data_IF_393798024297
#
_entry.id   IF_393798024297
#
_cell.length_a   1.000
_cell.length_b   1.000
_cell.length_c   1.000
_cell.angle_alpha   90.00
_cell.angle_beta   90.00
_cell.angle_gamma   90.00
#
_symmetry.space_group_name_H-M   'P 1'
#
loop_
_entity.id
_entity.type
_entity.pdbx_description
1 polymer ?
#
# COMPACT_ATOMS: atom_id res chain seq x y z
N UNK A 1 8.67 -24.42 -13.14
CA UNK A 1 9.62 -23.39 -12.76
C UNK A 1 10.82 -23.48 -11.63
N UNK A 2 11.25 -22.50 -11.87
CA UNK A 2 12.75 -22.32 -11.44
C UNK A 2 12.60 -21.94 -9.96
N UNK A 3 12.86 -22.41 -8.81
CA UNK A 3 12.92 -21.98 -7.44
C UNK A 3 12.88 -20.99 -6.85
N UNK A 4 13.38 -19.68 -7.32
CA UNK A 4 13.39 -18.57 -7.34
C UNK A 4 11.80 -17.72 -7.40
N UNK A 5 11.22 -18.69 -8.62
CA UNK A 5 9.48 -17.75 -8.68
C UNK A 5 8.63 -18.62 -8.16
N UNK A 6 8.65 -20.08 -7.75
CA UNK A 6 8.01 -20.93 -6.37
C UNK A 6 8.17 -19.80 -5.23
N UNK A 7 9.18 -19.44 -5.19
CA UNK A 7 9.76 -18.56 -3.52
C UNK A 7 8.95 -17.00 -3.44
N UNK A 8 8.76 -16.50 -4.68
CA UNK A 8 8.46 -15.27 -5.01
C UNK A 8 6.94 -15.36 -5.00
N UNK A 9 6.12 -16.30 -5.46
CA UNK A 9 4.75 -16.53 -5.35
C UNK A 9 4.40 -17.19 -3.89
N UNK A 10 4.77 -17.53 -2.85
CA UNK A 10 5.24 -18.36 -1.69
C UNK A 10 4.90 -16.88 -0.56
N UNK A 11 5.78 -15.95 -0.97
CA UNK A 11 5.71 -14.48 -0.61
C UNK A 11 4.90 -13.78 -0.59
N UNK A 12 4.33 -13.30 -1.89
CA UNK A 12 3.41 -12.45 -2.33
C UNK A 12 2.37 -13.59 -1.91
N UNK A 13 1.57 -14.78 -1.63
CA UNK A 13 0.88 -15.02 -0.58
C UNK A 13 0.73 -14.59 0.55
N UNK A 14 1.88 -14.97 0.92
CA UNK A 14 1.98 -14.69 2.97
C UNK A 14 2.02 -13.19 2.82
N UNK A 15 2.45 -12.38 2.23
CA UNK A 15 1.79 -10.97 2.38
C UNK A 15 0.40 -10.95 2.28
N UNK A 16 -0.66 -11.15 1.21
CA UNK A 16 -1.85 -11.14 1.02
C UNK A 16 -2.49 -12.27 2.41
N UNK A 17 -2.13 -13.27 2.97
CA UNK A 17 -2.99 -13.70 3.91
C UNK A 17 -2.27 -12.77 5.29
N UNK A 18 -1.27 -12.27 5.21
CA UNK A 18 -1.44 -10.93 6.83
C UNK A 18 -2.42 -9.96 6.73
N UNK A 19 -2.51 -9.24 5.38
CA UNK A 19 -3.37 -8.53 5.36
C UNK A 19 -4.99 -8.64 5.22
N UNK A 20 -5.33 -10.17 5.25
CA UNK A 20 -6.71 -11.02 5.43
C UNK A 20 -6.53 -11.40 6.74
N UNK A 21 -5.78 -11.22 7.45
CA UNK A 21 -6.08 -11.49 8.86
C UNK A 21 -6.35 -11.22 10.08
N UNK A 22 -6.66 -11.24 10.92
CA UNK A 22 -7.66 -10.65 12.22
C UNK A 22 -6.66 -9.91 12.84
N UNK A 23 -5.22 -10.24 13.21
CA UNK A 23 -4.22 -9.60 13.69
C UNK A 23 -3.79 -8.37 13.04
N UNK A 24 -3.54 -8.78 11.53
CA UNK A 24 -3.48 -7.54 11.29
C UNK A 24 -4.58 -6.17 11.38
N UNK A 25 -6.19 -6.53 11.48
CA UNK A 25 -7.07 -6.16 11.30
C UNK A 25 -7.34 -5.09 12.75
N UNK A 26 -6.77 -5.92 13.70
CA UNK A 26 -6.65 -5.35 15.19
C UNK A 26 -5.23 -4.26 14.97
N UNK A 27 -4.66 -4.51 14.23
CA UNK A 27 -3.15 -3.70 14.33
C UNK A 27 -3.56 -2.29 13.75
N UNK A 28 -4.30 -2.30 12.36
CA UNK A 28 -4.88 -1.64 12.02
C UNK A 28 -5.50 -0.80 12.79
N UNK A 29 -6.99 -1.08 13.41
CA UNK A 29 -7.85 0.10 14.03
C UNK A 29 -6.70 0.46 15.33
N UNK A 30 -5.86 -0.27 15.84
CA UNK A 30 -5.19 1.02 17.26
C UNK A 30 -4.27 1.77 15.92
N UNK A 31 -3.86 1.14 14.86
CA UNK A 31 -2.99 2.22 13.99
C UNK A 31 -4.19 3.65 13.62
N UNK A 32 -5.16 3.48 12.97
CA UNK A 32 -6.36 4.46 13.11
C UNK A 32 -6.32 5.38 14.24
N UNK A 33 -6.85 4.81 15.22
CA UNK A 33 -7.52 5.46 16.61
C UNK A 33 -6.02 6.03 17.37
N UNK A 34 -4.67 5.81 16.66
CA UNK A 34 -3.61 6.41 17.80
C UNK A 34 -3.30 8.10 16.43
N UNK A 35 -3.85 7.52 14.93
CA UNK A 35 -3.46 8.24 14.20
C UNK A 35 -4.45 8.83 12.70
N UNK A 36 -5.65 8.81 13.38
CA UNK A 36 -6.42 9.37 12.95
C UNK A 36 -6.77 10.70 11.88
N UNK A 37 -5.51 11.58 12.03
CA UNK A 37 -5.54 13.33 11.29
C UNK A 37 -4.19 12.89 10.76
N UNK A 38 -3.75 12.11 10.48
CA UNK A 38 -2.84 11.41 9.54
C UNK A 38 -2.69 10.90 8.05
N UNK A 39 -1.77 11.05 6.86
CA UNK A 39 -2.05 9.83 6.13
C UNK A 39 -1.31 8.62 6.30
N UNK A 40 -1.59 7.43 6.55
CA UNK A 40 -1.54 6.10 7.46
C UNK A 40 -0.51 5.02 6.55
N UNK A 41 0.45 5.82 5.09
CA UNK A 41 0.84 5.08 4.32
C UNK A 41 2.09 4.57 5.03
N UNK A 42 3.38 4.97 5.27
CA UNK A 42 4.19 4.35 6.40
C UNK A 42 4.24 3.65 7.38
N UNK A 43 3.15 4.02 8.22
CA UNK A 43 2.14 3.09 9.43
C UNK A 43 1.77 2.14 9.06
N UNK A 44 1.11 1.76 8.18
CA UNK A 44 1.09 0.59 7.71
C UNK A 44 1.63 -0.31 6.65
N UNK A 45 2.77 0.34 5.72
CA UNK A 45 3.61 -0.29 5.35
C UNK A 45 4.36 -0.93 6.61
N UNK A 46 5.35 -0.29 7.72
CA UNK A 46 6.12 -0.70 8.43
C UNK A 46 5.07 -2.06 9.72
N UNK A 47 3.72 -1.70 9.76
CA UNK A 47 2.94 -2.87 10.14
C UNK A 47 2.55 -4.02 9.37
N UNK A 48 3.10 -4.07 7.65
CA UNK A 48 3.06 -5.20 7.18
C UNK A 48 4.43 -5.86 7.18
N UNK A 49 5.52 -4.65 7.37
CA UNK A 49 6.82 -5.56 7.65
C UNK A 49 7.01 -6.14 8.87
N UNK A 50 6.47 -5.89 9.76
CA UNK A 50 6.62 -6.17 11.08
C UNK A 50 5.48 -7.15 10.89
N UNK A 51 4.71 -7.69 10.64
CA UNK A 51 3.83 -8.75 10.96
C UNK A 51 4.80 -9.88 9.58
N UNK A 52 5.01 -9.64 9.03
CA UNK A 52 5.69 -10.11 7.81
C UNK A 52 6.97 -10.96 8.36
N UNK A 53 7.83 -10.29 9.31
CA UNK A 53 8.97 -10.58 9.43
C UNK A 53 8.73 -11.59 11.13
N UNK A 54 7.63 -11.25 11.55
CA UNK A 54 7.64 -12.06 12.56
C UNK A 54 6.56 -13.28 12.47
N UNK A 55 6.16 -13.65 11.11
CA UNK A 55 5.69 -15.10 11.15
C UNK A 55 6.87 -15.75 9.77
N UNK A 56 7.52 -14.74 8.90
CA UNK A 56 8.78 -15.59 8.05
C UNK A 56 9.92 -15.29 8.19
N UNK A 57 10.28 -14.33 9.23
CA UNK A 57 12.34 -14.60 9.30
C UNK A 57 12.46 -15.45 9.53
N UNK A 58 12.13 -16.38 10.22
CA UNK A 58 12.50 -17.68 10.71
C UNK A 58 12.89 -18.45 9.04
N UNK A 59 12.20 -18.75 7.98
CA UNK A 59 12.37 -19.30 7.09
C UNK A 59 13.05 -18.66 5.71
N UNK A 60 14.20 -17.60 6.47
CA UNK A 60 15.72 -17.47 5.07
C UNK A 60 14.62 -16.24 4.40
N UNK A 61 14.02 -15.88 4.78
CA UNK A 61 12.83 -14.35 4.13
C UNK A 61 12.73 -13.33 4.87
N UNK A 62 12.99 -11.80 4.76
CA UNK A 62 12.94 -10.59 5.10
C UNK A 62 12.10 -10.00 4.32
N UNK A 63 11.40 -9.18 5.16
CA UNK A 63 10.54 -7.89 4.27
C UNK A 63 10.92 -6.68 5.01
N UNK A 64 11.87 -5.64 4.21
CA UNK A 64 12.58 -4.69 4.23
C UNK A 64 12.34 -3.42 3.42
N UNK A 65 12.07 -2.20 4.32
CA UNK A 65 11.96 -0.70 4.51
C UNK A 65 12.47 -0.10 3.28
N UNK A 66 12.12 0.58 2.33
CA UNK A 66 12.92 1.47 1.64
C UNK A 66 14.57 0.73 1.21
N UNK A 67 14.21 -0.49 0.43
CA UNK A 67 15.04 -1.35 -0.15
C UNK A 67 14.55 -1.93 -1.36
N UNK A 68 15.30 -1.87 -2.40
CA UNK A 68 16.70 -1.73 -2.11
C UNK A 68 16.88 0.03 -2.56
N UNK A 69 17.79 0.95 -2.19
CA UNK A 69 18.27 2.50 -2.89
C UNK A 69 18.71 2.30 -4.11
N UNK A 70 18.14 2.30 -5.41
CA UNK A 70 18.84 2.50 -6.40
C UNK A 70 18.76 4.23 -7.06
N UNK A 71 20.52 4.49 -7.14
CA UNK A 71 20.58 5.57 -8.07
C UNK A 71 20.17 5.85 -9.07
N UNK A 72 19.02 7.35 -9.14
CA UNK A 72 18.94 7.84 -10.58
C UNK A 72 20.49 8.41 -11.23
N UNK A 73 19.46 7.55 -12.65
CA UNK A 73 20.63 8.24 -13.30
C UNK A 73 20.68 9.78 -13.49
N UNK A 74 21.99 10.26 -13.16
CA UNK A 74 22.25 11.90 -13.56
C UNK A 74 21.76 12.23 -14.98
N UNK A 75 21.25 13.19 -15.21
CA UNK A 75 21.25 13.98 -16.35
C UNK A 75 22.20 15.19 -16.73
N UNK A 76 23.17 15.37 -15.73
CA UNK A 76 23.94 16.30 -15.43
C UNK A 76 25.19 16.22 -14.95
N UNK A 77 26.45 16.03 -14.91
CA UNK A 77 27.67 16.08 -13.90
C UNK A 77 27.66 17.07 -12.92
N UNK A 78 26.89 17.79 -12.78
CA UNK A 78 26.89 18.53 -11.47
C UNK A 78 26.02 18.16 -10.58
N UNK A 79 24.63 17.14 -11.58
CA UNK A 79 23.71 16.97 -10.46
C UNK A 79 24.59 15.93 -8.71
N UNK A 80 23.23 16.32 -8.06
CA UNK A 80 23.81 15.72 -6.67
C UNK A 80 23.56 14.15 -7.24
N UNK A 81 23.73 13.24 -6.71
CA UNK A 81 23.50 11.72 -6.41
C UNK A 81 22.22 11.71 -5.70
N UNK A 82 20.87 11.05 -6.31
CA UNK A 82 19.98 10.81 -5.26
C UNK A 82 19.33 10.01 -5.47
N UNK A 83 18.58 9.32 -4.93
CA UNK A 83 18.26 7.36 -5.06
C UNK A 83 17.32 7.39 -4.83
N UNK A 84 16.06 6.46 -5.84
CA UNK A 84 14.78 6.23 -5.59
C UNK A 84 14.90 4.72 -4.73
N UNK A 85 13.84 4.48 -4.13
CA UNK A 85 13.61 4.04 -3.21
C UNK A 85 12.70 2.90 -3.06
N UNK A 86 12.35 1.48 -2.90
CA UNK A 86 11.20 1.00 -2.78
C UNK A 86 10.44 1.03 -1.51
N UNK A 87 9.23 1.02 -1.33
CA UNK A 87 8.79 1.30 0.04
C UNK A 87 8.64 0.25 0.28
N UNK A 88 8.67 -1.24 0.42
CA UNK A 88 8.94 -2.27 0.32
C UNK A 88 9.45 -3.41 0.02
N UNK A 89 10.34 -4.23 0.14
CA UNK A 89 10.74 -5.63 -0.26
C UNK A 89 10.56 -6.39 0.23
N UNK A 90 10.64 -8.23 0.01
CA UNK A 90 10.73 -9.10 0.31
C UNK A 90 12.02 -9.82 -0.24
N UNK A 91 12.51 -9.78 0.53
CA UNK A 91 13.94 -10.60 0.21
C UNK A 91 14.35 -11.68 0.56
N UNK A 92 14.42 -12.98 -0.20
CA UNK A 92 15.20 -14.29 0.26
C UNK A 92 16.27 -14.38 0.34
N UNK A 93 17.32 -14.77 1.37
CA UNK A 93 18.31 -15.14 1.92
C UNK A 93 19.68 -15.63 0.58
N UNK A 94 18.96 -16.54 -0.04
CA UNK A 94 19.23 -17.21 -1.11
C UNK A 94 19.33 -16.54 -2.38
N UNK A 95 18.86 -15.85 -2.64
CA UNK A 95 18.70 -14.40 -3.84
C UNK A 95 18.29 -13.17 -3.12
N UNK A 96 19.57 -12.89 -2.36
CA UNK A 96 19.23 -11.25 -2.11
C UNK A 96 19.39 -10.03 -2.92
N UNK A 97 20.25 -10.30 -4.15
CA UNK A 97 19.93 -9.33 -5.66
C UNK A 97 19.00 -9.52 -5.62
N UNK A 98 17.64 -10.00 -5.70
CA UNK A 98 16.52 -10.37 -6.73
C UNK A 98 15.07 -9.86 -5.68
N UNK A 99 15.19 -9.05 -5.08
CA UNK A 99 14.08 -8.58 -4.35
C UNK A 99 12.84 -8.97 -4.82
N UNK A 100 11.70 -9.34 -4.65
CA UNK A 100 10.39 -8.98 -4.46
C UNK A 100 10.19 -7.39 -3.92
N UNK A 101 9.82 -6.38 -4.91
CA UNK A 101 9.83 -4.47 -4.75
C UNK A 101 7.88 -4.72 -5.13
N UNK A 102 8.00 -4.25 -3.81
CA UNK A 102 6.20 -3.75 -3.67
C UNK A 102 6.62 -1.97 -3.35
N UNK A 103 5.47 -1.47 -3.75
CA UNK A 103 5.20 0.15 -4.20
C UNK A 103 3.86 0.46 -3.16
N UNK A 104 3.87 1.37 -2.55
CA UNK A 104 2.28 1.47 -1.47
C UNK A 104 1.89 2.94 -1.49
N UNK A 105 0.55 3.09 -2.20
CA UNK A 105 0.16 4.59 -2.45
C UNK A 105 -0.72 4.19 -0.91
N UNK A 106 -1.13 5.91 -0.94
CA UNK A 106 -2.51 5.97 0.70
C UNK A 106 -3.07 6.96 -0.29
N UNK A 107 -4.15 6.78 -0.79
CA UNK A 107 -5.22 7.97 -0.93
C UNK A 107 -6.48 7.60 0.07
N UNK A 108 -7.36 8.86 -0.11
CA UNK A 108 -8.62 8.99 0.25
C UNK A 108 -9.62 9.23 -1.24
N UNK A 109 -10.77 8.89 -1.37
CA UNK A 109 -12.31 8.38 -2.05
C UNK A 109 -12.12 9.83 -3.24
N UNK A 110 -11.94 10.88 -3.24
CA UNK A 110 -11.89 12.65 -3.99
C UNK A 110 -10.79 12.48 -4.22
N UNK A 111 -9.46 11.80 -3.53
CA UNK A 111 -7.94 12.79 -4.69
C UNK A 111 -8.02 11.72 -6.10
N UNK A 112 -6.77 12.44 -7.09
CA UNK A 112 -6.67 12.42 -8.19
C UNK A 112 -8.14 12.28 -8.92
N UNK A 113 -9.14 13.30 -8.42
CA UNK A 113 -10.18 13.60 -9.04
C UNK A 113 -11.35 12.05 -9.06
N UNK A 114 -11.11 11.52 -8.45
CA UNK A 114 -11.96 9.87 -7.91
C UNK A 114 -11.43 8.98 -9.44
N UNK A 115 -10.19 9.14 -9.38
CA UNK A 115 -9.42 7.94 -9.78
C UNK A 115 -9.32 7.64 -11.40
N UNK A 116 -10.22 8.25 -11.80
CA UNK A 116 -10.57 8.35 -13.58
C UNK A 116 -9.33 8.25 -14.33
N UNK A 117 -8.64 8.69 -13.92
CA UNK A 117 -7.15 8.84 -14.76
C UNK A 117 -5.96 8.06 -13.98
N UNK A 118 -6.23 7.50 -12.96
CA UNK A 118 -5.34 6.83 -12.05
C UNK A 118 -4.65 5.95 -12.99
N UNK A 119 -4.39 5.66 -13.89
CA UNK A 119 -3.51 4.92 -14.94
C UNK A 119 -1.89 5.27 -14.79
N UNK A 120 -1.84 6.45 -15.24
CA UNK A 120 -0.55 7.49 -14.64
C UNK A 120 -0.32 6.77 -13.51
N UNK A 121 -0.92 6.80 -13.03
CA UNK A 121 -0.17 6.35 -11.02
C UNK A 121 0.21 4.84 -11.48
N UNK A 122 -0.21 3.73 -11.81
CA UNK A 122 -0.07 2.57 -11.92
C UNK A 122 1.04 2.57 -12.91
N UNK A 123 1.17 3.31 -14.03
CA UNK A 123 2.06 3.18 -15.09
C UNK A 123 3.24 3.68 -14.19
N UNK A 124 3.16 4.92 -13.58
CA UNK A 124 4.70 5.60 -12.58
C UNK A 124 4.96 5.00 -12.22
N UNK A 125 4.12 4.06 -10.94
CA UNK A 125 4.87 3.23 -9.36
C UNK A 125 4.81 1.87 -9.81
N UNK A 126 4.26 1.00 -10.60
CA UNK A 126 4.24 -0.29 -10.42
C UNK A 126 4.91 -0.48 -11.73
N UNK A 127 4.48 -0.46 -13.21
CA UNK A 127 5.16 -0.54 -14.39
C UNK A 127 6.84 0.11 -14.64
N UNK A 128 6.90 1.81 -14.79
CA UNK A 128 7.89 2.14 -14.98
C UNK A 128 9.11 2.08 -13.45
N UNK A 129 8.76 1.50 -12.87
CA UNK A 129 9.43 1.20 -11.55
C UNK A 129 10.19 -0.10 -11.65
N UNK A 130 9.54 -1.31 -12.28
CA UNK A 130 9.70 -2.57 -12.77
C UNK A 130 9.33 -3.46 -11.51
N UNK A 131 8.09 -2.56 -10.87
CA UNK A 131 7.80 -3.18 -9.31
C UNK A 131 7.15 -4.86 -9.45
N UNK A 132 7.21 -5.44 -8.46
CA UNK A 132 6.95 -6.85 -8.46
C UNK A 132 4.97 -6.92 -7.85
N UNK A 133 5.26 -5.96 -6.87
CA UNK A 133 3.53 -5.49 -6.55
C UNK A 133 3.84 -3.85 -7.01
N UNK A 134 2.11 -3.88 -6.53
CA UNK A 134 1.97 -2.32 -6.02
C UNK A 134 0.33 -2.54 -5.12
N UNK A 135 0.22 -1.74 -3.82
CA UNK A 135 -0.73 -1.40 -3.26
C UNK A 135 -1.11 -0.23 -3.10
N UNK A 136 -2.23 -0.05 -3.33
CA UNK A 136 -2.92 1.43 -3.23
C UNK A 136 -3.50 0.70 -2.18
N UNK A 137 -4.05 1.81 -0.95
CA UNK A 137 -4.95 1.90 0.30
C UNK A 137 -5.82 3.26 -0.15
N UNK A 138 -6.72 3.08 -0.27
CA UNK A 138 -8.09 4.14 -0.20
C UNK A 138 -8.82 3.86 0.96
N UNK A 139 -8.94 4.84 1.85
CA UNK A 139 -9.25 5.11 3.20
C UNK A 139 -10.54 5.77 3.07
N UNK A 140 -11.63 5.70 3.22
CA UNK A 140 -13.06 6.13 3.21
C UNK A 140 -13.12 6.11 4.72
N UNK A 141 -13.85 7.07 5.34
CA UNK A 141 -14.10 7.23 6.86
C UNK A 141 -15.65 8.16 6.42
N UNK A 142 -16.39 7.51 7.46
CA UNK A 142 -17.97 8.50 7.44
C UNK A 142 -17.67 9.68 8.20
N UNK A 143 -17.83 10.61 7.27
CA UNK A 143 -17.58 12.21 7.09
C UNK A 143 -18.21 12.72 8.47
N UNK A 144 -19.42 12.76 8.94
CA UNK A 144 -20.40 13.10 10.11
C UNK A 144 -19.81 12.93 11.12
N UNK A 145 -19.30 11.66 11.17
CA UNK A 145 -18.67 10.87 12.85
C UNK A 145 -17.17 11.47 12.78
N UNK A 146 -16.81 11.35 11.92
CA UNK A 146 -15.40 12.16 12.02
C UNK A 146 -15.49 13.41 12.04
N UNK A 147 -15.57 14.26 11.87
CA UNK A 147 -15.67 16.10 11.97
C UNK A 147 -16.24 16.09 13.28
N UNK A 148 -17.36 15.25 13.96
CA UNK A 148 -17.73 15.13 15.41
C UNK A 148 -16.98 15.02 16.19
N UNK A 149 -15.76 13.79 15.37
CA UNK A 149 -14.87 13.84 16.42
C UNK A 149 -13.70 14.60 16.96
N UNK A 150 -13.27 14.77 15.39
CA UNK A 150 -12.18 16.21 15.07
C UNK A 150 -12.43 17.99 15.89
N UNK A 151 -13.66 17.69 15.96
CA UNK A 151 -14.32 19.13 16.42
C UNK A 151 -14.24 18.85 18.19
N UNK A 152 -14.12 17.45 18.27
CA UNK A 152 -14.00 17.56 19.59
C UNK A 152 -12.84 17.69 20.73
N UNK A 153 -11.69 17.71 19.86
CA UNK A 153 -10.65 17.68 20.16
C UNK A 153 -10.00 18.52 19.42
N UNK A 154 -10.49 20.02 19.07
CA UNK A 154 -10.09 21.02 18.13
C UNK A 154 -9.12 21.17 16.96
N UNK A 155 -9.44 20.00 16.23
CA UNK A 155 -8.65 19.08 15.50
C UNK A 155 -9.57 19.60 13.61
N UNK A 156 -9.12 20.46 13.26
CA UNK A 156 -9.00 20.83 11.59
C UNK A 156 -8.53 20.67 10.50
N UNK A 157 -8.92 19.34 9.76
CA UNK A 157 -8.39 18.30 8.97
C UNK A 157 -9.38 18.48 7.34
N UNK A 158 -8.46 18.20 6.48
CA UNK A 158 -8.89 18.31 5.37
C UNK A 158 -9.62 16.95 5.05
N UNK A 159 -9.14 16.16 5.52
CA UNK A 159 -10.12 14.38 5.45
C UNK A 159 -11.19 14.63 5.55
N UNK A 160 -12.35 15.18 6.48
CA UNK A 160 -13.58 15.03 6.31
C UNK A 160 -14.52 15.22 5.04
N UNK A 161 -13.42 16.34 3.63
CA UNK A 161 -13.87 16.77 2.54
C UNK A 161 -13.32 15.48 1.86
N UNK A 162 -12.43 14.43 1.95
CA UNK A 162 -12.16 13.63 1.01
C UNK A 162 -13.07 12.60 0.87
N UNK A 163 -13.53 12.54 1.80
CA UNK A 163 -14.59 11.16 1.29
C UNK A 163 -15.25 11.03 0.65
N UNK A 164 -16.04 10.20 -0.12
CA UNK A 164 -17.01 10.25 -1.26
C UNK A 164 -18.60 9.84 -0.90
N UNK A 165 -19.58 9.80 -1.16
CA UNK A 165 -21.01 9.68 -0.73
C UNK A 165 -21.01 8.79 -1.42
N UNK A 166 -20.31 8.56 -3.21
CA UNK A 166 -20.98 7.65 -4.08
C UNK A 166 -19.20 6.67 -4.13
N UNK A 167 -19.79 5.52 -4.99
CA UNK A 167 -18.66 4.86 -4.65
C UNK A 167 -17.86 4.30 -6.35
N UNK A 168 -18.16 5.81 -7.32
CA UNK A 168 -17.70 5.66 -8.85
C UNK A 168 -16.25 5.08 -8.81
N UNK A 169 -15.65 5.98 -7.45
CA UNK A 169 -13.84 6.21 -7.32
C UNK A 169 -13.71 4.58 -7.11
N UNK A 170 -14.30 3.68 -6.94
CA UNK A 170 -13.87 2.35 -6.48
C UNK A 170 -13.86 1.62 -7.56
N UNK A 171 -14.88 1.78 -8.62
CA UNK A 171 -15.16 1.09 -9.30
C UNK A 171 -14.00 1.55 -10.79
N UNK A 172 -13.94 2.45 -10.61
CA UNK A 172 -12.76 3.40 -11.39
C UNK A 172 -11.53 2.61 -11.31
N UNK A 173 -10.86 2.32 -10.11
CA UNK A 173 -9.64 1.41 -9.47
C UNK A 173 -10.21 0.12 -9.58
N UNK A 174 -11.16 -0.65 -9.28
CA UNK A 174 -11.58 -2.08 -9.91
C UNK A 174 -11.24 -2.26 -11.46
N UNK A 175 -11.47 -1.39 -12.22
CA UNK A 175 -11.53 -1.31 -13.55
C UNK A 175 -10.32 -1.31 -14.28
N UNK A 176 -9.21 -0.28 -14.12
CA UNK A 176 -7.60 -0.17 -13.92
C UNK A 176 -6.76 -1.01 -13.46
N UNK A 177 -7.18 -1.52 -12.14
CA UNK A 177 -6.60 -2.38 -11.81
C UNK A 177 -6.66 -3.99 -12.28
N UNK A 178 -7.61 -4.26 -13.00
CA UNK A 178 -8.40 -5.57 -13.58
C UNK A 178 -7.64 -5.26 -15.00
N UNK A 179 -7.41 -3.95 -15.68
CA UNK A 179 -7.42 -4.14 -17.35
C UNK A 179 -5.52 -3.77 -16.70
N UNK A 180 -4.36 -3.68 -16.00
CA UNK A 180 -3.25 -3.84 -16.18
C UNK A 180 -2.80 -4.99 -16.67
N UNK A 181 -1.70 -5.05 -17.84
CA UNK A 181 -0.89 -6.15 -18.20
C UNK A 181 -0.80 -6.87 -17.69
N UNK A 182 0.15 -7.94 -17.88
CA UNK A 182 0.78 -8.65 -16.98
C UNK A 182 0.89 -8.88 -16.00
N UNK A 183 -0.37 -8.86 -15.31
CA UNK A 183 -0.88 -8.55 -13.73
C UNK A 183 -1.68 -9.29 -13.19
N UNK A 184 -1.71 -9.59 -11.83
CA UNK A 184 -3.15 -10.02 -11.35
C UNK A 184 -3.65 -8.84 -10.30
N UNK A 185 -4.83 -9.17 -10.56
CA UNK A 185 -5.37 -7.90 -9.38
C UNK A 185 -5.81 -8.61 -8.17
N UNK A 186 -5.86 -8.35 -6.67
CA UNK A 186 -6.64 -8.69 -6.00
C UNK A 186 -7.07 -7.16 -5.05
N UNK A 187 -8.69 -7.41 -4.26
CA UNK A 187 -9.12 -6.41 -3.85
C UNK A 187 -9.81 -6.79 -2.83
N UNK A 188 -9.39 -5.72 -1.31
CA UNK A 188 -10.15 -6.31 0.12
C UNK A 188 -10.50 -5.56 0.81
N UNK A 189 -11.27 -5.31 1.56
CA UNK A 189 -11.65 -4.42 2.59
C UNK A 189 -11.72 -4.67 4.16
N UNK A 190 -11.51 -3.46 4.59
CA UNK A 190 -11.13 -3.94 5.91
C UNK A 190 -12.06 -2.01 6.92
N UNK A 191 -13.29 -2.70 7.36
CA UNK A 191 -13.68 -2.19 8.36
C UNK A 191 -13.11 -1.74 9.28
N UNK A 192 -13.10 -0.86 10.24
CA UNK A 192 -12.84 -0.55 11.20
C UNK A 192 -13.74 0.24 12.17
N UNK A 193 -14.25 0.14 13.55
CA UNK A 193 -14.87 1.28 14.41
C UNK A 193 -14.58 2.50 15.27
N UNK A 194 -13.24 2.35 15.03
CA UNK A 194 -12.18 3.15 16.28
C UNK A 194 -11.16 4.66 15.30
N UNK A 195 -11.45 5.33 15.91
CA UNK A 195 -12.55 6.60 16.61
C UNK A 195 -13.48 6.63 15.85
N UNK A 196 -13.72 6.49 14.80
CA UNK A 196 -14.98 6.31 14.22
C UNK A 196 -14.70 5.68 12.83
N UNK A 197 -15.84 4.84 11.86
CA UNK A 197 -16.16 4.09 11.10
C UNK A 197 -14.93 4.25 10.05
N UNK A 198 -14.44 3.44 9.96
CA UNK A 198 -13.79 3.57 8.53
C UNK A 198 -13.61 2.77 7.85
N UNK A 199 -13.23 2.59 6.58
CA UNK A 199 -12.97 0.99 5.44
C UNK A 199 -11.90 1.53 4.87
N UNK A 200 -10.89 1.01 4.82
CA UNK A 200 -9.45 0.77 4.14
C UNK A 200 -9.71 -0.27 3.20
N UNK A 201 -9.59 0.13 1.72
CA UNK A 201 -10.12 -0.72 0.67
C UNK A 201 -8.38 -0.93 0.07
N UNK A 202 -7.91 -1.97 0.21
CA UNK A 202 -6.79 -2.54 -0.77
C UNK A 202 -7.22 -2.72 -2.20
N UNK A 203 -6.60 -2.08 -3.06
CA UNK A 203 -6.27 -2.65 -4.56
C UNK A 203 -4.82 -3.10 -4.62
N UNK A 204 -4.58 -4.28 -4.71
CA UNK A 204 -3.41 -4.74 -5.12
C UNK A 204 -3.42 -5.60 -6.19
N UNK A 205 -1.84 -5.46 -6.97
CA UNK A 205 -1.34 -5.75 -8.42
C UNK A 205 -0.18 -6.70 -7.97
N UNK A 206 -0.52 -8.09 -8.35
CA UNK A 206 1.29 -8.40 -8.37
C UNK A 206 1.64 -8.76 -10.04
N UNK A 207 2.59 -8.82 -10.44
CA UNK A 207 3.23 -9.27 -11.46
C UNK A 207 3.10 -10.66 -12.07
N UNK A 208 3.00 -10.45 -13.05
CA UNK A 208 3.03 -11.69 -13.57
C UNK A 208 4.75 -12.58 -13.87
#
# INVERSE_FOLDING_TARGET
MSDSIRTKEEMFDSLISIIKSKRFKRKLAKLNDNFFNLKQELHIRDLLLALFNKYHSQKGVRAIAEHPRLEKEKTTREERTSYTRVDLSLVDENFPKNPFKIELKYHFPKDKGGFSEYQESIQKHFENRNSNGFILIVCDSDKDLRKKFEERWDVDTIFPKLSKEDNIWKENLEDKFKNTADSQAYFFEITIEKPFKTTYHFFILERK
#
